data_IF_301519364478
#
_entry.id   IF_301519364478
#
_cell.length_a   1.000
_cell.length_b   1.000
_cell.length_c   1.000
_cell.angle_alpha   90.00
_cell.angle_beta   90.00
_cell.angle_gamma   90.00
#
_symmetry.space_group_name_H-M   'P 1'
#
loop_
_entity.id
_entity.type
_entity.pdbx_description
1 polymer ?
#
# COMPACT_ATOMS: atom_id res chain seq x y z
N UNK A 1 -19.30 22.81 -8.70
CA UNK A 1 -18.60 22.48 -7.10
C UNK A 1 -18.57 21.10 -6.92
N UNK A 2 -18.00 20.24 -7.62
CA UNK A 2 -17.76 18.71 -6.79
C UNK A 2 -17.10 18.76 -6.32
N UNK A 3 -16.98 18.91 -4.72
CA UNK A 3 -15.96 19.00 -4.07
C UNK A 3 -16.56 17.90 -3.54
N UNK A 4 -16.50 16.40 -3.41
CA UNK A 4 -16.57 15.43 -2.84
C UNK A 4 -15.61 14.42 -2.74
N UNK A 5 -14.80 14.21 -2.58
CA UNK A 5 -13.64 13.00 -2.94
C UNK A 5 -14.00 12.33 -1.64
N UNK A 6 -15.53 11.79 -1.62
CA UNK A 6 -15.53 11.00 -0.11
C UNK A 6 -14.44 9.25 -0.62
N UNK A 7 -14.24 8.97 -1.33
CA UNK A 7 -13.78 7.95 -1.64
C UNK A 7 -11.93 7.67 -2.18
N UNK A 8 -11.06 7.62 -1.10
CA UNK A 8 -9.79 6.94 -1.71
C UNK A 8 -10.05 5.60 -1.81
N UNK A 9 -8.66 5.47 -3.05
CA UNK A 9 -9.22 4.34 -3.91
C UNK A 9 -7.52 3.50 -3.23
N UNK A 10 -7.26 2.13 -3.13
CA UNK A 10 -5.94 1.36 -3.31
C UNK A 10 -5.75 0.39 -3.99
N UNK A 11 -4.91 0.01 -4.75
CA UNK A 11 -4.68 -1.13 -5.67
C UNK A 11 -3.14 -1.67 -4.66
N UNK A 12 -3.53 -2.93 -3.92
CA UNK A 12 -2.56 -3.18 -3.49
C UNK A 12 -2.22 -4.91 -4.35
N UNK A 13 -0.69 -4.67 -4.67
CA UNK A 13 -0.32 -6.14 -5.13
C UNK A 13 0.54 -6.57 -4.15
N UNK A 14 0.46 -8.38 -4.35
CA UNK A 14 1.84 -8.92 -3.26
C UNK A 14 2.48 -9.66 -4.29
N UNK A 15 3.65 -9.93 -4.11
CA UNK A 15 4.42 -10.10 -4.89
C UNK A 15 5.73 -11.50 -4.37
N UNK A 16 5.73 -12.56 -4.50
CA UNK A 16 6.58 -13.20 -3.51
C UNK A 16 7.92 -12.93 -3.75
N UNK A 17 9.20 -13.04 -3.36
CA UNK A 17 10.62 -12.41 -3.18
C UNK A 17 11.53 -13.52 -3.64
N UNK A 18 11.03 -15.42 -3.56
CA UNK A 18 11.62 -16.33 -4.13
C UNK A 18 12.51 -16.53 -3.15
N UNK A 19 12.46 -16.01 -2.30
CA UNK A 19 14.07 -16.60 -0.79
C UNK A 19 13.57 -17.53 0.15
N UNK A 20 13.40 -18.78 0.06
CA UNK A 20 13.66 -20.07 1.36
C UNK A 20 13.43 -19.23 2.54
N UNK A 21 14.58 -18.45 2.80
CA UNK A 21 15.42 -17.56 3.66
C UNK A 21 14.92 -16.53 4.35
N UNK A 22 13.95 -15.75 3.75
CA UNK A 22 13.50 -14.76 4.85
C UNK A 22 12.58 -15.18 5.49
N UNK A 23 12.24 -14.16 6.63
CA UNK A 23 11.26 -14.58 7.74
C UNK A 23 9.92 -13.89 7.11
N UNK A 24 8.84 -15.12 7.52
CA UNK A 24 7.43 -15.15 6.68
C UNK A 24 6.80 -13.70 6.43
N UNK A 25 7.51 -12.44 7.15
CA UNK A 25 7.00 -11.17 7.06
C UNK A 25 8.46 -10.40 6.10
N UNK A 26 8.98 -11.18 5.24
CA UNK A 26 9.65 -10.49 4.51
C UNK A 26 9.55 -11.07 3.11
N UNK A 27 8.47 -12.08 2.79
CA UNK A 27 8.62 -13.36 1.96
C UNK A 27 7.79 -12.35 0.70
N UNK A 28 7.04 -11.26 0.76
CA UNK A 28 6.39 -10.56 -0.04
C UNK A 28 6.87 -9.10 -0.08
N UNK A 29 7.00 -9.14 -1.61
CA UNK A 29 7.11 -7.56 -1.61
C UNK A 29 5.66 -6.69 -1.97
N UNK A 30 5.10 -6.08 -1.10
CA UNK A 30 4.06 -5.37 -1.10
C UNK A 30 3.74 -3.97 -1.91
N UNK A 31 3.57 -3.93 -3.46
CA UNK A 31 3.55 -2.78 -3.88
C UNK A 31 1.89 -1.86 -3.80
N UNK A 32 1.76 -0.55 -3.34
CA UNK A 32 0.43 0.04 -2.95
C UNK A 32 0.81 1.54 -4.06
N UNK A 33 -0.34 1.20 -4.56
CA UNK A 33 -0.92 2.47 -5.64
C UNK A 33 -2.11 3.00 -5.14
N UNK A 34 -1.77 4.24 -4.91
CA UNK A 34 -2.93 5.19 -4.04
C UNK A 34 -3.81 6.02 -5.37
N UNK A 35 -5.10 5.37 -6.13
CA UNK A 35 -5.21 5.42 -7.63
C UNK A 35 -5.26 7.06 -7.70
N UNK A 36 -6.06 8.05 -7.18
CA UNK A 36 -6.25 9.04 -6.67
C UNK A 36 -5.10 10.12 -7.18
N UNK A 37 -3.94 9.99 -6.37
CA UNK A 37 -3.11 10.62 -6.50
C UNK A 37 -1.55 10.00 -7.65
N UNK A 38 -1.56 8.76 -7.76
CA UNK A 38 -1.24 8.37 -8.88
C UNK A 38 0.04 7.71 -8.34
N UNK A 39 0.62 7.72 -6.92
CA UNK A 39 1.64 7.41 -6.20
C UNK A 39 1.76 6.01 -6.44
N UNK A 40 2.69 5.58 -6.16
CA UNK A 40 3.12 4.01 -5.89
C UNK A 40 4.06 3.58 -5.03
N UNK A 41 4.20 3.33 -3.93
CA UNK A 41 5.09 3.01 -3.05
C UNK A 41 5.10 1.14 -3.10
N UNK A 42 6.38 0.70 -2.50
CA UNK A 42 6.76 -0.43 -1.83
C UNK A 42 6.33 -1.17 -0.36
N UNK A 43 5.52 -1.55 0.41
CA UNK A 43 6.29 -2.09 1.24
C UNK A 43 6.49 -3.43 2.27
N UNK A 44 6.86 -3.96 2.80
CA UNK A 44 7.65 -5.22 3.15
C UNK A 44 6.30 -5.95 4.22
N UNK A 45 5.79 -5.43 4.79
CA UNK A 45 4.90 -6.08 5.66
C UNK A 45 3.85 -5.17 5.76
N UNK A 46 2.36 -6.59 6.14
CA UNK A 46 1.12 -5.91 6.10
C UNK A 46 1.10 -4.39 7.10
N UNK A 47 1.59 -4.65 8.55
CA UNK A 47 1.62 -3.32 8.97
C UNK A 47 2.17 -2.15 8.47
N UNK A 48 3.24 -1.89 7.81
CA UNK A 48 3.82 -1.34 7.31
C UNK A 48 2.61 -0.48 6.11
N UNK A 49 1.51 -1.32 5.59
CA UNK A 49 0.52 -1.32 4.58
C UNK A 49 -0.46 -0.57 5.30
N UNK A 50 -0.66 -1.07 6.47
CA UNK A 50 -1.48 -0.26 7.14
C UNK A 50 -1.61 1.12 7.65
N UNK A 51 0.08 1.35 8.29
CA UNK A 51 0.01 2.89 8.34
C UNK A 51 -0.13 3.85 7.17
N UNK A 52 0.84 3.18 6.37
CA UNK A 52 0.97 3.58 4.66
C UNK A 52 -0.38 4.10 4.39
N UNK A 53 -1.64 2.99 4.86
CA UNK A 53 -3.05 3.57 3.95
C UNK A 53 -3.83 4.49 5.21
N UNK A 54 -3.64 4.67 6.27
CA UNK A 54 -4.12 5.42 6.72
C UNK A 54 -3.26 6.75 6.93
N UNK A 55 -2.06 6.91 6.82
CA UNK A 55 -1.39 8.45 6.72
C UNK A 55 -1.63 9.08 5.65
N UNK A 56 -2.69 8.01 4.41
CA UNK A 56 -2.96 9.07 3.00
C UNK A 56 -4.37 9.37 3.39
N UNK A 57 -5.12 8.18 4.01
CA UNK A 57 -6.33 8.91 4.80
C UNK A 57 -6.50 9.63 5.59
N UNK A 58 -5.51 10.13 6.64
CA UNK A 58 -5.59 11.60 7.63
C UNK A 58 -4.88 13.01 6.36
N UNK A 59 -4.48 12.55 5.46
CA UNK A 59 -3.67 13.51 4.48
C UNK A 59 -4.99 14.52 3.36
N UNK A 60 -6.25 13.72 3.11
CA UNK A 60 -7.42 13.83 2.16
C UNK A 60 -8.66 14.64 3.03
#
# INVERSE_FOLDING_TARGET
MADNQQVTSFVVRFSPMGQEELPESKRWRIRVTHVQGQEEMTVSSMEELCELMEQILKRG
#
